data_IF_306640159251
#
_entry.id   IF_306640159251
#
_cell.length_a   1.000
_cell.length_b   1.000
_cell.length_c   1.000
_cell.angle_alpha   90.00
_cell.angle_beta   90.00
_cell.angle_gamma   90.00
#
_symmetry.space_group_name_H-M   'P 1'
#
loop_
_entity.id
_entity.type
_entity.pdbx_description
1 polymer ?
#
# COMPACT_ATOMS: atom_id res chain seq x y z
N UNK A 1 -8.74 46.31 35.25
CA UNK A 1 -7.17 45.62 35.55
C UNK A 1 -7.41 43.95 34.90
N UNK A 2 -8.48 43.45 35.88
CA UNK A 2 -8.39 42.05 35.64
C UNK A 2 -9.02 41.55 33.98
N UNK A 3 -9.54 42.64 32.86
CA UNK A 3 -9.28 42.17 31.80
C UNK A 3 -8.64 41.90 30.96
N UNK A 4 -7.23 43.12 31.17
CA UNK A 4 -5.99 42.85 30.45
C UNK A 4 -5.12 41.87 31.07
N UNK A 5 -5.26 41.35 32.04
CA UNK A 5 -4.40 39.93 32.91
C UNK A 5 -5.08 38.63 31.98
N UNK A 6 -6.78 38.63 32.33
CA UNK A 6 -7.26 37.94 31.17
C UNK A 6 -7.13 37.61 29.47
N UNK A 7 -6.74 38.21 29.52
CA UNK A 7 -6.57 38.70 28.03
C UNK A 7 -5.01 38.26 27.06
N UNK A 8 -4.31 38.48 28.54
CA UNK A 8 -2.43 38.23 28.21
C UNK A 8 -2.29 36.78 28.78
N UNK A 9 -3.07 36.35 29.72
CA UNK A 9 -3.22 34.68 29.83
C UNK A 9 -3.52 33.95 28.69
N UNK A 10 -4.84 34.49 28.11
CA UNK A 10 -5.41 33.77 27.12
C UNK A 10 -4.48 34.21 25.31
N UNK A 11 -3.75 34.82 25.08
CA UNK A 11 -2.56 35.04 24.47
C UNK A 11 -1.34 34.33 24.61
N UNK A 12 -0.69 33.97 25.56
CA UNK A 12 -0.01 33.17 25.86
C UNK A 12 -0.08 31.99 25.75
N UNK A 13 -1.57 31.49 25.94
CA UNK A 13 -1.99 29.93 25.83
C UNK A 13 -1.96 29.54 24.28
N UNK A 14 -2.70 30.91 23.56
CA UNK A 14 -3.05 30.40 22.27
C UNK A 14 -1.85 30.28 21.52
N UNK A 15 -0.67 30.97 21.89
CA UNK A 15 0.79 31.12 21.19
C UNK A 15 1.53 29.85 21.48
N UNK A 16 0.94 29.26 22.86
CA UNK A 16 1.42 27.86 23.79
C UNK A 16 1.12 26.57 22.47
N UNK A 17 -0.43 26.74 22.22
CA UNK A 17 -0.79 25.93 21.22
C UNK A 17 -0.61 25.93 19.74
N UNK A 18 -0.26 27.01 19.33
CA UNK A 18 0.30 27.89 18.09
C UNK A 18 1.47 26.46 17.90
N UNK A 19 2.26 26.86 19.02
CA UNK A 19 3.73 26.40 19.05
C UNK A 19 3.74 25.61 19.17
N UNK A 20 3.12 24.31 19.99
CA UNK A 20 2.64 22.88 19.64
C UNK A 20 2.13 22.07 18.04
N UNK A 21 1.43 22.83 18.05
CA UNK A 21 1.25 22.31 16.70
C UNK A 21 2.58 22.59 15.94
N UNK A 22 2.63 23.43 15.50
CA UNK A 22 3.72 23.76 14.34
C UNK A 22 5.07 22.54 14.66
N UNK A 23 5.23 22.07 15.82
CA UNK A 23 6.08 21.23 16.40
C UNK A 23 5.75 19.30 15.80
N UNK A 24 4.19 19.26 16.29
CA UNK A 24 3.13 18.65 15.78
C UNK A 24 3.49 18.08 14.34
N UNK A 25 3.39 19.88 13.18
CA UNK A 25 3.40 19.22 11.62
C UNK A 25 4.40 19.10 11.48
N UNK A 26 5.79 20.05 12.00
CA UNK A 26 6.91 19.84 11.83
C UNK A 26 7.39 17.81 11.86
N UNK A 27 6.88 17.38 12.69
CA UNK A 27 7.03 15.86 13.14
C UNK A 27 6.60 15.28 12.20
N UNK A 28 5.32 15.31 11.58
CA UNK A 28 4.20 14.34 11.10
C UNK A 28 4.94 14.62 9.24
N UNK A 29 5.18 15.71 8.78
CA UNK A 29 6.20 16.38 7.65
C UNK A 29 7.56 15.29 7.98
N UNK A 30 8.44 15.51 8.27
CA UNK A 30 9.52 14.75 8.96
C UNK A 30 9.35 12.82 8.57
N UNK A 31 8.37 12.50 9.56
CA UNK A 31 7.56 11.25 9.35
C UNK A 31 7.53 11.08 8.26
N UNK A 32 6.68 11.86 7.62
CA UNK A 32 6.00 11.64 5.90
C UNK A 32 6.90 11.49 4.97
N UNK A 33 7.52 12.33 5.46
CA UNK A 33 9.46 11.78 3.99
C UNK A 33 10.03 10.77 4.07
N UNK A 34 10.70 10.19 5.57
CA UNK A 34 11.35 9.31 5.87
C UNK A 34 10.12 7.79 5.66
N UNK A 35 8.93 8.23 5.90
CA UNK A 35 8.41 6.85 5.18
C UNK A 35 7.92 7.21 3.46
N UNK A 36 8.26 8.18 3.02
CA UNK A 36 8.28 8.22 1.78
C UNK A 36 9.87 8.02 0.84
N UNK A 37 10.48 8.15 1.72
CA UNK A 37 11.99 7.41 0.99
C UNK A 37 12.22 6.19 1.62
N UNK A 38 11.77 5.77 2.41
CA UNK A 38 11.87 4.25 3.02
C UNK A 38 10.99 3.33 2.40
N UNK A 39 9.62 3.70 1.83
CA UNK A 39 9.19 3.26 0.53
C UNK A 39 9.69 3.16 -0.78
N UNK A 40 10.47 4.43 -0.94
CA UNK A 40 11.50 4.20 -2.39
C UNK A 40 12.60 2.76 -2.26
N UNK A 41 13.43 3.27 -1.25
CA UNK A 41 14.27 2.41 -0.62
C UNK A 41 13.95 0.71 -1.07
N UNK A 42 13.17 0.54 -0.01
CA UNK A 42 12.08 -0.65 -0.11
C UNK A 42 11.88 -0.84 -1.71
N UNK A 43 11.36 -0.66 -2.63
CA UNK A 43 10.90 -0.54 -4.38
C UNK A 43 12.26 -1.06 -4.92
N UNK A 44 13.12 -0.11 -4.77
CA UNK A 44 14.91 -0.38 -5.29
C UNK A 44 15.38 -1.48 -4.69
N UNK A 45 15.37 -2.00 -3.80
CA UNK A 45 15.67 -3.10 -2.44
C UNK A 45 14.88 -4.45 -3.22
N UNK A 46 13.55 -4.27 -3.51
CA UNK A 46 12.84 -5.28 -3.65
C UNK A 46 13.43 -5.43 -5.53
N UNK A 47 13.19 -4.53 -6.43
CA UNK A 47 13.65 -4.23 -7.62
C UNK A 47 15.10 -5.23 -7.82
N UNK A 48 15.85 -4.63 -7.22
CA UNK A 48 17.21 -5.17 -7.19
C UNK A 48 17.54 -6.53 -6.49
N UNK A 49 16.82 -6.96 -5.63
CA UNK A 49 16.80 -8.45 -5.02
C UNK A 49 16.12 -9.37 -6.23
N UNK A 50 14.83 -8.87 -6.53
CA UNK A 50 14.08 -9.86 -7.82
C UNK A 50 14.95 -9.67 -8.88
N UNK A 51 15.63 -9.12 -9.26
CA UNK A 51 16.36 -8.99 -10.82
C UNK A 51 17.88 -9.84 -10.63
N UNK A 52 18.17 -9.52 -9.32
CA UNK A 52 19.83 -10.40 -9.08
C UNK A 52 19.69 -11.77 -8.87
N UNK A 53 18.06 -12.58 -7.76
CA UNK A 53 17.49 -13.48 -8.14
C UNK A 53 17.59 -13.97 -9.20
N UNK A 54 16.70 -13.70 -10.64
CA UNK A 54 16.54 -14.06 -11.66
C UNK A 54 17.54 -13.99 -12.66
N UNK A 55 18.50 -13.31 -12.42
CA UNK A 55 19.71 -13.06 -13.16
C UNK A 55 20.88 -14.71 -12.60
N UNK A 56 20.40 -14.62 -11.28
CA UNK A 56 21.48 -15.66 -10.75
C UNK A 56 20.73 -17.37 -11.20
N UNK A 57 19.45 -16.92 -11.45
CA UNK A 57 18.73 -18.33 -12.02
C UNK A 57 18.97 -18.71 -13.36
N UNK A 58 19.27 -17.70 -14.48
CA UNK A 58 19.69 -17.79 -15.69
C UNK A 58 21.04 -17.94 -15.43
N UNK A 59 21.95 -17.71 -14.84
CA UNK A 59 23.34 -18.46 -14.89
C UNK A 59 23.22 -19.89 -14.75
N UNK A 60 22.56 -20.04 -13.59
CA UNK A 60 22.84 -21.62 -13.17
C UNK A 60 21.91 -22.36 -14.16
N UNK A 61 20.88 -21.80 -15.23
CA UNK A 61 20.14 -22.61 -16.32
C UNK A 61 21.32 -22.74 -17.33
N UNK A 62 22.19 -21.26 -17.48
CA UNK A 62 23.01 -21.78 -18.91
C UNK A 62 24.39 -22.56 -18.37
N UNK A 63 24.92 -22.92 -17.01
CA UNK A 63 25.89 -23.42 -16.77
C UNK A 63 25.52 -24.97 -16.73
N UNK A 64 24.79 -25.57 -16.74
CA UNK A 64 23.54 -26.58 -16.54
C UNK A 64 23.93 -27.35 -15.06
N UNK A 65 23.58 -26.28 -14.21
CA UNK A 65 23.90 -26.32 -12.68
C UNK A 65 23.11 -26.77 -12.01
N UNK A 66 21.83 -26.89 -12.69
CA UNK A 66 20.72 -27.52 -11.86
C UNK A 66 20.40 -28.98 -12.09
N UNK A 67 20.46 -29.91 -11.07
CA UNK A 67 20.34 -31.44 -11.47
C UNK A 67 19.05 -31.85 -11.59
N UNK A 68 17.86 -31.52 -11.33
CA UNK A 68 16.85 -31.61 -12.28
C UNK A 68 15.96 -30.50 -12.46
N UNK A 69 15.22 -30.53 -13.41
CA UNK A 69 14.58 -29.28 -13.99
C UNK A 69 13.30 -28.76 -13.11
N UNK A 70 12.96 -29.77 -11.74
CA UNK A 70 12.25 -29.05 -10.59
C UNK A 70 12.62 -27.57 -9.91
N UNK A 71 13.97 -27.60 -9.51
CA UNK A 71 14.73 -26.62 -9.43
C UNK A 71 15.01 -25.50 -10.11
N UNK A 72 15.17 -25.76 -10.89
CA UNK A 72 15.23 -24.42 -11.97
C UNK A 72 13.51 -23.72 -11.74
N UNK A 73 12.68 -24.53 -12.27
CA UNK A 73 11.18 -24.01 -11.94
C UNK A 73 10.95 -23.40 -10.89
N UNK A 74 11.38 -24.57 -10.01
CA UNK A 74 11.08 -23.48 -8.68
C UNK A 74 12.22 -22.21 -7.97
N UNK A 75 13.26 -22.77 -8.51
CA UNK A 75 13.77 -20.90 -8.28
C UNK A 75 13.54 -19.95 -9.52
N UNK A 76 12.91 -19.88 -10.12
CA UNK A 76 12.62 -19.17 -11.41
C UNK A 76 11.26 -18.83 -10.73
N UNK A 77 10.23 -19.54 -9.94
CA UNK A 77 9.17 -18.72 -9.79
C UNK A 77 9.45 -18.32 -7.88
N UNK A 78 10.13 -18.50 -7.18
CA UNK A 78 10.31 -18.03 -5.78
C UNK A 78 10.00 -16.66 -6.02
N UNK A 79 11.37 -16.07 -6.91
CA UNK A 79 10.76 -14.36 -6.48
C UNK A 79 9.92 -13.83 -6.75
N UNK A 80 8.79 -14.34 -7.88
CA UNK A 80 7.93 -14.08 -8.02
C UNK A 80 6.44 -13.83 -6.84
N UNK A 81 6.92 -15.08 -6.39
CA UNK A 81 6.01 -15.67 -5.39
C UNK A 81 6.02 -14.66 -4.03
N UNK A 82 7.49 -14.35 -4.03
CA UNK A 82 7.59 -13.17 -3.00
C UNK A 82 7.56 -11.74 -3.12
N UNK A 83 7.86 -11.63 -4.32
CA UNK A 83 7.32 -9.92 -4.75
C UNK A 83 5.69 -9.77 -4.80
N UNK A 84 5.06 -10.89 -5.52
CA UNK A 84 3.67 -10.66 -5.24
C UNK A 84 2.76 -10.74 -3.87
N UNK A 85 3.60 -11.82 -2.81
CA UNK A 85 3.13 -11.61 -1.76
C UNK A 85 3.32 -10.67 -0.70
N UNK A 86 4.56 -9.65 -1.51
CA UNK A 86 4.93 -8.37 -0.53
C UNK A 86 3.89 -7.23 -1.24
N UNK A 87 3.14 -7.43 -2.34
CA UNK A 87 2.87 -6.34 -2.99
C UNK A 87 1.23 -6.40 -2.27
N UNK A 88 0.82 -7.00 -1.12
CA UNK A 88 -0.69 -6.85 -0.89
C UNK A 88 -0.23 -5.65 0.63
N UNK A 89 1.23 -5.54 1.01
CA UNK A 89 1.20 -4.15 1.64
C UNK A 89 0.76 -2.61 1.12
N UNK A 90 1.01 -2.64 -0.42
CA UNK A 90 0.59 -1.22 -0.82
C UNK A 90 -1.24 -1.13 -0.81
N UNK A 91 -1.95 -2.25 -0.94
CA UNK A 91 -3.69 -2.24 -0.91
C UNK A 91 -3.69 -2.19 0.62
N UNK A 92 -2.84 -2.90 1.84
CA UNK A 92 -3.37 -2.97 3.00
C UNK A 92 -3.13 -1.04 3.78
N UNK A 93 -1.61 -0.50 2.92
CA UNK A 93 -1.52 0.11 3.75
C UNK A 93 -2.88 1.54 3.33
N UNK A 94 -3.17 1.23 2.01
CA UNK A 94 -4.05 2.17 1.27
C UNK A 94 -5.23 2.06 2.46
N UNK A 95 -5.62 0.98 2.43
CA UNK A 95 -7.27 0.72 3.76
C UNK A 95 -6.45 1.61 5.17
N UNK A 96 -5.58 0.95 5.18
CA UNK A 96 -5.09 1.88 6.99
C UNK A 96 -5.31 3.05 7.05
N UNK A 97 -4.47 3.27 5.53
CA UNK A 97 -4.71 5.56 5.80
C UNK A 97 -6.07 5.93 5.32
N UNK A 98 -6.53 5.42 5.20
CA UNK A 98 -8.22 5.91 4.51
C UNK A 98 -8.53 6.64 5.89
N UNK A 99 -8.92 7.65 6.30
CA UNK A 99 -9.65 7.57 7.94
C UNK A 99 -10.79 7.38 7.34
N UNK A 100 -11.66 6.81 8.69
CA UNK A 100 -13.38 6.55 8.69
C UNK A 100 -14.37 7.84 8.44
N UNK A 101 -14.81 8.31 7.53
CA UNK A 101 -15.61 9.35 7.65
C UNK A 101 -16.71 9.33 8.46
N UNK A 102 -16.82 9.58 9.68
CA UNK A 102 -17.76 9.59 10.55
C UNK A 102 -19.19 10.30 9.66
N UNK A 103 -19.57 9.69 8.97
CA UNK A 103 -20.76 10.03 8.02
C UNK A 103 -22.04 9.46 9.01
N UNK A 104 -22.73 10.15 9.14
CA UNK A 104 -23.71 10.41 10.20
C UNK A 104 -25.00 9.44 9.00
N UNK A 105 -24.33 9.39 8.70
CA UNK A 105 -25.52 8.54 7.37
C UNK A 105 -25.41 6.94 7.37
N UNK A 106 -26.51 6.25 7.51
CA UNK A 106 -25.81 5.03 8.25
C UNK A 106 -26.11 4.07 6.97
N UNK A 107 -24.51 4.30 6.15
CA UNK A 107 -24.33 3.40 4.98
C UNK A 107 -23.03 2.82 6.07
N UNK A 108 -23.22 1.24 6.07
CA UNK A 108 -22.68 -0.05 6.48
C UNK A 108 -21.77 -0.67 6.12
N UNK A 109 -20.05 0.46 5.81
CA UNK A 109 -19.45 -0.30 5.34
C UNK A 109 -17.92 0.81 6.19
N UNK A 110 -18.16 0.04 7.38
CA UNK A 110 -17.59 0.09 8.42
C UNK A 110 -16.59 -1.70 8.35
N UNK A 111 -15.85 -1.49 7.57
CA UNK A 111 -15.01 -2.57 7.32
C UNK A 111 -14.49 -3.01 8.01
N UNK A 112 -14.03 -4.76 8.60
CA UNK A 112 -13.48 -4.83 10.06
C UNK A 112 -12.30 -5.05 9.86
N UNK A 113 -11.58 -3.96 10.56
CA UNK A 113 -9.89 -3.98 10.73
C UNK A 113 -8.99 -5.75 10.76
N UNK A 114 -9.93 -6.55 11.61
CA UNK A 114 -9.66 -7.86 11.97
C UNK A 114 -10.09 -9.16 10.66
N UNK A 115 -10.94 -8.26 10.35
CA UNK A 115 -11.82 -9.71 9.02
C UNK A 115 -10.12 -8.88 7.77
N UNK A 116 -10.08 -8.04 7.71
CA UNK A 116 -8.91 -7.16 6.42
C UNK A 116 -7.42 -7.81 6.83
N UNK A 117 -7.01 -7.75 7.91
CA UNK A 117 -5.50 -8.71 8.43
C UNK A 117 -5.67 -9.91 7.92
N UNK A 118 -6.68 -10.71 8.65
CA UNK A 118 -6.94 -12.57 7.94
C UNK A 118 -6.92 -12.27 6.65
N UNK A 119 -7.50 -11.15 5.82
CA UNK A 119 -7.28 -11.58 4.40
C UNK A 119 -6.13 -11.30 3.38
N UNK A 120 -5.59 -10.38 4.40
CA UNK A 120 -4.03 -10.09 3.96
C UNK A 120 -3.19 -11.33 4.05
N UNK A 121 -3.55 -11.57 4.91
CA UNK A 121 -2.27 -13.17 5.27
C UNK A 121 -2.81 -13.84 4.68
N UNK A 122 -4.21 -14.50 4.74
CA UNK A 122 -4.41 -15.24 3.59
C UNK A 122 -4.06 -15.19 1.80
N UNK A 123 -4.26 -14.04 1.80
CA UNK A 123 -3.47 -13.61 0.24
C UNK A 123 -2.44 -13.56 0.11
N UNK A 124 -1.64 -13.46 1.33
CA UNK A 124 -0.02 -13.45 1.18
C UNK A 124 0.77 -15.25 1.40
N UNK A 125 -0.31 -16.06 1.39
CA UNK A 125 0.20 -17.30 1.56
C UNK A 125 -0.48 -17.87 0.11
N UNK A 126 -1.32 -17.42 -0.30
CA UNK A 126 -2.15 -17.90 -1.71
C UNK A 126 -1.01 -18.15 -2.43
N UNK A 127 -0.04 -17.16 -2.82
CA UNK A 127 0.40 -17.72 -4.63
C UNK A 127 1.45 -19.13 -4.14
N UNK A 128 2.07 -19.17 -2.79
CA UNK A 128 2.71 -20.38 -2.66
C UNK A 128 1.81 -21.62 -2.77
N UNK A 129 0.61 -21.90 -1.84
CA UNK A 129 -0.59 -22.88 -2.10
C UNK A 129 -0.83 -23.07 -3.20
N UNK A 130 -1.26 -22.51 -4.22
CA UNK A 130 -1.66 -22.72 -5.74
C UNK A 130 -0.81 -22.85 -6.52
N UNK A 131 0.96 -21.66 -6.30
CA UNK A 131 1.53 -22.01 -7.83
C UNK A 131 2.81 -22.86 -7.46
N UNK A 132 3.04 -23.17 -6.29
CA UNK A 132 4.07 -24.31 -5.91
C UNK A 132 3.82 -25.57 -6.76
N UNK A 133 2.52 -26.09 -6.59
CA UNK A 133 2.14 -27.55 -6.70
C UNK A 133 2.21 -27.33 -8.31
N UNK A 134 1.65 -26.26 -9.02
CA UNK A 134 1.74 -26.07 -10.39
C UNK A 134 3.40 -26.31 -10.82
N UNK A 135 4.10 -25.29 -10.17
CA UNK A 135 5.59 -25.18 -10.81
C UNK A 135 6.53 -26.67 -10.47
N UNK A 136 5.70 -27.39 -9.01
CA UNK A 136 6.48 -28.70 -9.45
C UNK A 136 6.06 -29.34 -10.43
N UNK A 137 5.01 -29.64 -10.44
CA UNK A 137 4.16 -30.44 -11.40
C UNK A 137 5.18 -30.11 -12.85
N UNK A 138 5.53 -29.60 -13.37
CA UNK A 138 5.26 -28.84 -14.64
C UNK A 138 7.19 -29.09 -14.72
N UNK A 139 7.74 -28.86 -13.70
CA UNK A 139 9.14 -29.47 -13.69
C UNK A 139 9.34 -31.02 -13.63
N UNK A 140 8.55 -31.80 -12.42
CA UNK A 140 8.37 -32.85 -12.88
C UNK A 140 7.89 -33.73 -14.10
N UNK A 141 7.29 -33.25 -14.48
CA UNK A 141 6.55 -33.77 -15.72
C UNK A 141 7.90 -33.25 -17.43
N UNK A 142 8.74 -32.45 -16.82
CA UNK A 142 9.68 -32.40 -18.03
C UNK A 142 10.76 -33.06 -17.56
N UNK A 143 10.97 -33.62 -16.43
CA UNK A 143 12.23 -34.34 -15.71
C UNK A 143 11.65 -35.96 -16.52
N UNK A 144 10.58 -36.19 -16.37
CA UNK A 144 10.27 -37.50 -17.18
C UNK A 144 10.30 -37.43 -18.86
N UNK A 145 10.68 -36.38 -19.16
CA UNK A 145 10.24 -36.24 -20.64
C UNK A 145 9.31 -36.28 -21.33
N UNK A 146 8.07 -36.10 -20.46
CA UNK A 146 6.40 -35.97 -20.58
C UNK A 146 6.21 -34.48 -21.14
N UNK A 147 6.89 -33.86 -21.92
CA UNK A 147 6.47 -32.21 -22.71
C UNK A 147 4.72 -32.35 -23.17
N UNK A 148 4.46 -32.78 -22.77
CA UNK A 148 2.26 -32.51 -23.17
C UNK A 148 2.04 -31.79 -22.02
N UNK A 149 2.07 -33.12 -21.04
CA UNK A 149 1.85 -32.66 -19.72
C UNK A 149 2.58 -31.30 -18.92
N UNK A 150 4.02 -31.74 -19.23
CA UNK A 150 5.03 -30.25 -18.49
C UNK A 150 4.06 -29.08 -19.15
N UNK A 151 4.46 -28.68 -20.32
CA UNK A 151 3.61 -27.20 -20.96
C UNK A 151 2.05 -26.91 -20.91
N UNK A 152 1.15 -28.29 -20.26
CA UNK A 152 0.11 -27.91 -20.06
C UNK A 152 0.22 -27.53 -18.57
N UNK A 153 0.48 -27.54 -17.42
CA UNK A 153 0.58 -27.48 -15.89
C UNK A 153 1.68 -26.09 -15.92
N UNK A 154 2.51 -25.41 -17.53
CA UNK A 154 2.94 -24.62 -17.19
C UNK A 154 2.19 -23.29 -18.16
N UNK A 155 1.81 -23.75 -18.41
CA UNK A 155 0.63 -22.86 -19.17
C UNK A 155 -0.59 -22.23 -18.67
N UNK A 156 -1.19 -23.47 -17.34
CA UNK A 156 -1.84 -23.10 -16.81
C UNK A 156 -1.66 -22.22 -15.72
N UNK A 157 -0.63 -22.46 -14.91
CA UNK A 157 -0.13 -21.39 -14.21
C UNK A 157 0.04 -19.86 -14.23
N UNK A 158 0.65 -19.66 -15.77
CA UNK A 158 0.69 -18.35 -16.00
C UNK A 158 -0.16 -17.79 -16.21
N UNK A 159 -1.41 -18.61 -17.11
CA UNK A 159 -2.84 -17.62 -16.67
C UNK A 159 -3.30 -17.53 -15.56
N UNK A 160 -3.36 -18.87 -14.72
CA UNK A 160 -3.58 -18.53 -13.43
C UNK A 160 -3.07 -17.12 -13.05
N UNK A 161 -1.99 -16.89 -12.89
CA UNK A 161 -1.24 -16.03 -12.40
C UNK A 161 -1.19 -14.52 -13.07
N UNK A 162 -1.95 -14.55 -14.26
CA UNK A 162 -2.21 -13.60 -14.99
C UNK A 162 -3.73 -13.19 -15.08
N UNK A 163 -4.38 -14.15 -14.60
CA UNK A 163 -6.22 -13.58 -13.67
C UNK A 163 -5.79 -13.10 -12.11
N UNK A 164 -4.81 -13.61 -11.70
CA UNK A 164 -4.99 -12.93 -10.37
C UNK A 164 -4.34 -11.27 -10.32
N UNK A 165 -3.44 -11.68 -11.55
CA UNK A 165 -2.70 -10.13 -11.40
C UNK A 165 -3.18 -9.07 -12.00
N UNK A 166 -4.36 -9.28 -12.68
CA UNK A 166 -5.68 -8.42 -13.28
C UNK A 166 -6.61 -8.04 -12.17
N UNK A 167 -7.09 -8.87 -11.02
CA UNK A 167 -7.59 -8.96 -10.21
C UNK A 167 -7.47 -7.77 -9.16
N UNK A 168 -5.80 -8.28 -8.87
CA UNK A 168 -4.82 -7.25 -8.16
C UNK A 168 -5.13 -5.81 -8.47
N UNK A 169 -4.74 -5.69 -9.71
CA UNK A 169 -4.68 -4.32 -10.25
C UNK A 169 -6.17 -3.53 -10.12
N UNK A 170 -7.02 -4.19 -10.63
CA UNK A 170 -8.40 -4.01 -10.45
C UNK A 170 -8.99 -3.69 -9.21
N UNK A 171 -8.60 -4.05 -8.19
CA UNK A 171 -8.34 -3.99 -6.74
C UNK A 171 -7.73 -2.66 -6.12
N UNK A 172 -6.76 -2.46 -6.87
CA UNK A 172 -5.63 -1.44 -5.99
C UNK A 172 -6.46 0.25 -7.14
N UNK A 173 -6.86 -0.12 -8.22
CA UNK A 173 -7.36 0.99 -8.39
C UNK A 173 -8.78 1.46 -7.87
N UNK A 174 -9.80 0.93 -7.42
CA UNK A 174 -11.05 0.47 -6.95
C UNK A 174 -10.30 1.23 -5.61
N UNK A 175 -9.77 0.88 -4.45
CA UNK A 175 -9.08 1.64 -3.68
C UNK A 175 -8.66 3.12 -3.80
N UNK A 176 -7.73 2.96 -4.51
CA UNK A 176 -7.34 4.26 -5.10
C UNK A 176 -8.43 5.37 -5.57
N UNK A 177 -9.25 5.15 -5.90
CA UNK A 177 -10.73 5.83 -6.55
C UNK A 177 -11.30 6.30 -4.78
N UNK A 178 -11.74 5.60 -4.64
CA UNK A 178 -11.72 5.64 -2.49
C UNK A 178 -11.13 6.52 -2.05
N UNK A 179 -9.99 6.37 -1.91
CA UNK A 179 -9.09 7.07 -1.35
C UNK A 179 -8.85 8.89 -1.71
N UNK A 180 -9.17 8.88 -2.97
CA UNK A 180 -9.33 10.38 -4.11
C UNK A 180 -10.65 10.60 -3.60
N UNK A 181 -11.59 9.95 -3.56
CA UNK A 181 -12.85 10.24 -3.27
C UNK A 181 -13.27 10.84 -1.86
N UNK A 182 -12.70 10.05 -0.90
CA UNK A 182 -12.34 10.65 0.61
C UNK A 182 -11.77 11.70 0.80
N UNK A 183 -10.57 12.02 0.36
CA UNK A 183 -9.81 13.09 0.37
C UNK A 183 -10.52 14.49 -0.20
N UNK A 184 -11.31 14.25 -1.07
CA UNK A 184 -11.94 15.44 -2.30
C UNK A 184 -12.90 15.80 -1.08
N UNK A 185 -13.75 14.56 -0.35
CA UNK A 185 -14.73 15.02 0.65
C UNK A 185 -13.73 15.43 1.46
N UNK A 186 -12.93 15.42 2.27
CA UNK A 186 -12.42 16.21 3.27
C UNK A 186 -12.06 17.56 3.02
N UNK A 187 -11.24 17.95 1.88
CA UNK A 187 -11.32 19.15 1.17
C UNK A 187 -12.32 19.81 0.80
N UNK A 188 -13.71 19.42 0.53
CA UNK A 188 -15.12 20.39 0.44
C UNK A 188 -15.08 20.51 1.96
N UNK A 189 -14.94 19.93 3.04
CA UNK A 189 -15.76 19.97 4.25
C UNK A 189 -14.55 20.96 5.11
N UNK A 190 -13.61 20.73 4.80
CA UNK A 190 -12.47 22.29 5.13
C UNK A 190 -12.93 23.52 4.47
N UNK A 191 -13.33 23.21 3.40
CA UNK A 191 -13.47 24.90 2.74
C UNK A 191 -15.09 24.92 2.67
N UNK A 192 -15.91 24.14 3.12
CA UNK A 192 -17.14 24.56 3.80
C UNK A 192 -17.30 25.41 5.02
N UNK A 193 -16.37 24.83 6.19
CA UNK A 193 -16.21 25.35 7.45
C UNK A 193 -15.48 26.80 7.14
N UNK A 194 -14.65 27.02 6.48
CA UNK A 194 -13.50 27.67 5.90
C UNK A 194 -14.58 28.65 5.80
N UNK A 195 -15.24 29.04 4.53
CA UNK A 195 -16.39 29.81 4.39
C UNK A 195 -17.54 30.17 5.35
N UNK A 196 -17.85 29.40 6.23
CA UNK A 196 -18.89 29.95 7.02
C UNK A 196 -18.21 29.88 8.32
N UNK A 197 -17.00 30.07 8.85
CA UNK A 197 -16.04 30.52 9.84
C UNK A 197 -16.25 32.08 10.37
N UNK A 198 -16.98 32.42 11.06
CA UNK A 198 -17.31 34.32 11.42
C UNK A 198 -16.16 34.87 11.75
N UNK A 199 -14.69 34.15 12.64
CA UNK A 199 -14.07 34.80 13.17
C UNK A 199 -13.08 35.05 11.90
N UNK A 200 -12.39 34.23 10.73
CA UNK A 200 -12.03 34.43 9.90
C UNK A 200 -12.30 35.10 9.00
N UNK A 201 -13.65 35.01 8.93
CA UNK A 201 -13.95 36.21 7.99
C UNK A 201 -14.33 37.40 8.36
N UNK A 202 -14.35 37.96 9.82
CA UNK A 202 -14.10 39.40 10.28
C UNK A 202 -12.73 39.47 10.29
N UNK A 203 -11.60 38.46 10.70
CA UNK A 203 -10.08 38.77 10.24
C UNK A 203 -10.17 39.60 8.83
N UNK A 204 -10.12 38.35 7.98
CA UNK A 204 -10.00 38.74 6.53
C UNK A 204 -10.63 40.14 6.31
N UNK A 205 -11.54 40.79 6.54
CA UNK A 205 -12.45 41.76 6.67
C UNK A 205 -11.63 43.06 7.15
N UNK A 206 -11.22 42.95 8.13
CA UNK A 206 -10.17 43.50 9.36
C UNK A 206 -8.68 44.05 8.28
N UNK A 207 -8.22 43.02 7.45
CA UNK A 207 -7.00 42.82 7.33
C UNK A 207 -7.50 43.61 6.04
N UNK A 208 -8.51 43.84 5.23
CA UNK A 208 -8.54 44.43 3.78
C UNK A 208 -8.90 46.18 4.42
N UNK A 209 -9.61 46.42 5.33
CA UNK A 209 -9.60 47.61 5.70
C UNK A 209 -8.39 48.87 6.06
N UNK A 210 -7.25 48.09 6.02
CA UNK A 210 -6.01 48.60 6.27
C UNK A 210 -4.98 48.95 5.45
#
# INVERSE_FOLDING_TARGET
>A
MVELDNNYARMCRFDQTTNNTWITLVLSLLNSIFGAMFLYYLVKIKVLAYNSALAFNMICLITESYPHVIWAELGNYLPHGICGSLGIFTPLSIVYSTPSVDSNSEDSLTLNRKFLDIMGIIVIIHPYIIFIPFVLLSGYYSDINDLENAMLYFKAHYICWTVCAILYIALLSYLYYRLIYVINYQIKNIKHYDANNPDLNSWKRAKRNV
#
